data_IF_133929904100
#
_entry.id   IF_133929904100
#
_cell.length_a   1.000
_cell.length_b   1.000
_cell.length_c   1.000
_cell.angle_alpha   90.00
_cell.angle_beta   90.00
_cell.angle_gamma   90.00
#
_symmetry.space_group_name_H-M   'P 1'
#
loop_
_entity.id
_entity.type
_entity.pdbx_description
1 polymer ?
#
# COMPACT_ATOMS: atom_id res chain seq x y z
N UNK A 1 9.25 6.11 4.84
CA UNK A 1 8.74 6.62 3.04
C UNK A 1 7.05 7.29 3.82
N UNK A 2 7.01 8.91 3.08
CA UNK A 2 5.63 9.10 2.82
C UNK A 2 4.78 8.94 1.77
N UNK A 3 3.98 8.95 2.34
CA UNK A 3 3.22 8.72 1.14
C UNK A 3 1.81 9.35 0.86
N UNK A 4 2.21 10.29 -0.62
CA UNK A 4 1.53 10.98 -0.86
C UNK A 4 0.91 10.82 -2.59
N UNK A 5 1.41 9.55 -3.03
CA UNK A 5 0.48 9.74 -3.90
C UNK A 5 0.01 8.08 -4.11
N UNK A 6 -0.92 7.87 -5.21
CA UNK A 6 -0.60 6.47 -5.57
C UNK A 6 0.52 5.21 -5.93
N UNK A 7 1.44 5.75 -6.62
CA UNK A 7 2.89 5.60 -6.67
C UNK A 7 3.64 5.49 -5.72
N UNK A 8 3.53 5.97 -4.60
CA UNK A 8 4.03 5.86 -3.69
C UNK A 8 3.89 4.37 -2.32
N UNK A 9 1.98 4.64 -2.91
CA UNK A 9 1.75 3.24 -2.14
C UNK A 9 2.09 1.79 -3.19
N UNK A 10 2.16 2.32 -4.31
CA UNK A 10 2.59 0.64 -5.03
C UNK A 10 4.17 0.84 -5.00
N UNK A 11 5.38 1.81 -4.55
CA UNK A 11 6.40 1.29 -4.09
C UNK A 11 6.35 0.27 -2.97
N UNK A 12 5.84 1.01 -1.51
CA UNK A 12 5.70 0.87 -0.66
C UNK A 12 5.31 -0.78 -0.57
N UNK A 13 4.28 -1.35 -1.18
CA UNK A 13 3.67 -2.53 -1.74
C UNK A 13 5.00 -3.18 -2.01
N UNK A 14 5.22 -2.71 -3.49
CA UNK A 14 6.20 -3.88 -3.78
C UNK A 14 7.79 -4.22 -2.84
N UNK A 15 7.91 -3.11 -2.35
CA UNK A 15 9.65 -3.23 -1.35
C UNK A 15 8.99 -3.98 -0.21
N UNK A 16 7.73 -4.17 0.42
CA UNK A 16 7.70 -4.74 1.51
C UNK A 16 7.18 -6.39 0.80
N UNK A 17 6.90 -6.38 -0.11
CA UNK A 17 6.47 -7.55 -0.93
C UNK A 17 8.19 -8.81 -0.47
N UNK A 18 9.08 -7.65 -1.73
CA UNK A 18 10.26 -8.41 -1.70
C UNK A 18 11.18 -8.48 -0.07
N UNK A 19 10.81 -7.72 0.28
CA UNK A 19 11.34 -7.77 1.71
C UNK A 19 10.72 -9.16 2.45
N UNK A 20 9.17 -9.36 2.19
CA UNK A 20 9.01 -10.80 2.91
C UNK A 20 9.61 -11.93 1.70
N UNK A 21 10.00 -11.81 0.74
CA UNK A 21 10.49 -13.14 0.18
C UNK A 21 9.27 -13.46 -0.70
N UNK A 22 8.14 -12.57 -1.13
CA UNK A 22 7.10 -13.07 -1.84
C UNK A 22 6.92 -13.08 -3.08
N UNK A 23 6.74 -13.72 -4.04
CA UNK A 23 5.67 -13.26 -5.42
C UNK A 23 4.94 -12.54 -5.88
N UNK A 24 4.69 -12.11 -6.70
CA UNK A 24 3.22 -11.51 -6.74
C UNK A 24 1.89 -12.11 -6.32
N UNK A 25 2.07 -13.15 -7.41
CA UNK A 25 1.01 -14.56 -7.50
C UNK A 25 0.54 -15.03 -5.89
N UNK A 26 1.79 -14.99 -4.38
CA UNK A 26 1.71 -15.57 -3.07
C UNK A 26 0.90 -14.49 -2.67
N UNK A 27 1.47 -13.35 -3.06
CA UNK A 27 0.88 -12.03 -1.95
C UNK A 27 -1.03 -11.64 -2.56
N UNK A 28 -1.04 -11.91 -3.79
CA UNK A 28 -2.54 -11.73 -3.81
C UNK A 28 -2.83 -12.93 -3.17
N UNK A 29 -3.02 -14.19 -3.58
CA UNK A 29 -3.51 -15.02 -3.00
C UNK A 29 -3.63 -15.08 -1.41
N UNK A 30 -2.36 -14.37 -0.60
CA UNK A 30 -2.29 -14.12 0.63
C UNK A 30 -3.50 -12.69 1.13
N UNK A 31 -3.81 -11.71 0.48
CA UNK A 31 -4.50 -10.93 0.16
C UNK A 31 -6.08 -11.05 -0.20
N UNK A 32 -5.93 -12.60 -0.80
CA UNK A 32 -7.45 -12.53 -0.98
C UNK A 32 -7.91 -11.71 -2.20
N UNK A 33 -6.95 -11.43 -3.18
CA UNK A 33 -7.16 -10.65 -4.35
C UNK A 33 -6.91 -11.38 -5.63
N UNK A 34 -7.63 -11.09 -6.65
CA UNK A 34 -6.75 -11.54 -8.15
C UNK A 34 -5.38 -11.26 -8.47
N UNK A 35 -4.35 -11.73 -9.40
CA UNK A 35 -3.34 -11.79 -9.39
C UNK A 35 -3.10 -10.29 -10.30
N UNK A 36 -4.30 -9.92 -11.24
CA UNK A 36 -4.36 -9.16 -12.05
C UNK A 36 -4.17 -7.68 -10.96
N UNK A 37 -5.31 -7.87 -10.13
CA UNK A 37 -5.43 -6.49 -9.37
C UNK A 37 -4.51 -6.24 -8.45
N UNK A 38 -3.57 -7.39 -8.00
CA UNK A 38 -2.42 -6.83 -7.18
C UNK A 38 -1.39 -6.60 -8.11
N UNK A 39 -1.15 -7.41 -9.52
CA UNK A 39 -0.11 -6.21 -10.21
C UNK A 39 -0.47 -4.55 -10.60
N UNK A 40 -1.73 -4.78 -10.96
CA UNK A 40 -2.01 -3.12 -11.20
C UNK A 40 -1.42 -2.54 -10.07
N UNK A 41 -1.61 -2.81 -8.80
CA UNK A 41 -1.62 -1.89 -7.40
C UNK A 41 -0.02 -1.87 -7.33
N UNK A 42 0.56 -2.54 -7.88
CA UNK A 42 2.23 -3.09 -7.88
C UNK A 42 2.57 -1.82 -8.73
N UNK A 43 1.92 -1.54 -10.16
CA UNK A 43 2.26 -1.06 -11.14
C UNK A 43 1.68 0.58 -11.46
N UNK A 44 0.86 0.93 -9.57
CA UNK A 44 0.08 2.31 -9.79
C UNK A 44 -0.88 3.13 -10.25
N UNK A 45 -1.81 2.03 -10.44
CA UNK A 45 -3.13 2.42 -11.31
C UNK A 45 -3.73 2.80 -10.31
N UNK A 46 -4.48 4.15 -10.44
CA UNK A 46 -4.96 5.18 -9.87
C UNK A 46 -6.46 4.45 -10.14
N UNK A 47 -7.17 3.68 -10.12
CA UNK A 47 -8.57 3.35 -10.47
C UNK A 47 -8.92 2.48 -9.84
N UNK A 48 -8.07 1.96 -8.85
CA UNK A 48 -8.62 0.43 -8.10
C UNK A 48 -9.52 0.82 -6.82
N UNK A 49 -10.07 -0.36 -5.99
CA UNK A 49 -11.16 0.05 -4.98
C UNK A 49 -10.32 0.10 -4.04
N UNK A 50 -10.14 1.21 -3.22
CA UNK A 50 -9.15 1.98 -2.01
C UNK A 50 -9.30 0.64 -0.57
N UNK A 51 -10.83 0.16 -0.49
CA UNK A 51 -10.97 -0.74 0.50
C UNK A 51 -9.91 -2.01 -0.19
N UNK A 52 -10.05 -2.01 -0.91
CA UNK A 52 -8.93 -3.48 -0.85
C UNK A 52 -7.76 -3.35 -1.47
N UNK A 53 -7.37 -2.23 -1.35
CA UNK A 53 -6.10 -1.70 -1.58
C UNK A 53 -5.34 -1.62 -0.02
N UNK A 54 -6.33 -1.35 1.18
CA UNK A 54 -5.73 -0.70 2.08
C UNK A 54 -5.54 -2.27 3.21
N UNK A 55 -6.73 -3.07 2.55
CA UNK A 55 -6.96 -4.76 3.06
C UNK A 55 -5.24 -5.21 2.95
N UNK A 56 -4.83 -4.99 1.46
CA UNK A 56 -3.75 -5.56 0.70
C UNK A 56 -2.38 -4.94 1.78
N UNK A 57 -2.44 -3.46 2.17
CA UNK A 57 -1.51 -2.75 2.66
C UNK A 57 -1.35 -3.76 4.77
N UNK A 58 -2.75 -3.68 5.14
CA UNK A 58 -2.77 -4.25 6.00
C UNK A 58 -2.09 -6.10 5.96
N UNK A 59 -2.26 -6.83 5.31
CA UNK A 59 -1.91 -8.05 5.49
C UNK A 59 -0.61 -7.41 4.79
N UNK A 60 0.20 -7.41 4.70
CA UNK A 60 1.93 -6.88 4.02
C UNK A 60 2.41 -5.98 5.48
N UNK A 61 1.83 -5.59 6.55
CA UNK A 61 1.83 -5.27 7.45
C UNK A 61 2.66 -3.95 7.57
N UNK A 62 1.91 -3.17 6.93
CA UNK A 62 2.46 -1.61 5.95
C UNK A 62 1.11 -1.12 6.77
N UNK A 63 1.82 0.48 8.03
CA UNK A 63 0.40 1.11 8.42
C UNK A 63 0.55 2.71 7.81
N UNK A 64 -0.34 2.98 7.68
CA UNK A 64 -0.32 3.86 7.03
C UNK A 64 -0.77 5.12 8.03
N UNK A 65 -0.37 6.47 8.17
CA UNK A 65 -0.18 7.03 8.92
C UNK A 65 -0.81 8.98 8.57
N UNK A 66 -2.10 9.48 8.95
CA UNK A 66 -2.52 10.94 8.50
C UNK A 66 -1.99 11.69 9.25
N UNK A 67 -0.87 12.80 8.88
CA UNK A 67 -0.70 14.03 9.66
C UNK A 67 -1.42 15.48 9.07
N UNK A 68 -2.19 15.70 9.43
CA UNK A 68 -2.71 17.12 9.11
C UNK A 68 -1.34 18.22 8.76
N UNK A 69 -1.21 19.05 8.21
CA UNK A 69 -0.60 20.55 8.05
C UNK A 69 -0.42 21.33 9.32
N UNK A 70 -1.65 21.34 10.04
CA UNK A 70 -1.57 21.91 11.35
C UNK A 70 -0.98 21.06 12.22
N UNK A 71 -0.59 20.14 11.99
CA UNK A 71 0.23 19.04 13.41
C UNK A 71 1.49 19.08 12.65
N UNK A 72 1.78 19.48 11.44
CA UNK A 72 2.83 19.10 10.93
C UNK A 72 3.88 20.73 11.32
N UNK A 73 3.12 21.53 12.27
CA UNK A 73 3.70 22.85 12.77
C UNK A 73 4.36 22.31 14.53
N UNK A 74 3.79 21.35 14.79
CA UNK A 74 4.52 20.77 16.24
C UNK A 74 3.21 20.86 16.76
N UNK A 75 2.03 21.58 16.50
CA UNK A 75 0.96 21.70 17.17
C UNK A 75 0.26 21.10 17.72
N UNK A 76 -0.37 20.59 18.06
CA UNK A 76 -1.17 18.97 17.50
C UNK A 76 -1.70 20.00 18.23
N UNK A 77 -2.37 20.15 19.13
CA UNK A 77 -3.29 19.64 19.55
C UNK A 77 -4.05 19.07 20.20
#
# INVERSE_FOLDING_TARGET
MRVNSVKSISEAVKTRRKQLGLTQSETAEMCNVGGRFFSELENGKETLQINKVLHCLEMLGINLYTINREDDSGENK
#
